data_IF_201190638668
#
_entry.id   IF_201190638668
#
_cell.length_a   1.000
_cell.length_b   1.000
_cell.length_c   1.000
_cell.angle_alpha   90.00
_cell.angle_beta   90.00
_cell.angle_gamma   90.00
#
_symmetry.space_group_name_H-M   'P 1'
#
loop_
_entity.id
_entity.type
_entity.pdbx_description
1 polymer ?
#
# COMPACT_ATOMS: atom_id res chain seq x y z
N UNK A 1 24.38 30.73 11.30
CA UNK A 1 24.81 29.35 10.65
C UNK A 1 25.38 28.38 11.66
N UNK A 2 24.44 26.96 11.79
CA UNK A 2 24.58 25.63 12.15
C UNK A 2 26.14 25.06 11.71
N UNK A 3 26.89 24.96 12.30
CA UNK A 3 27.96 23.99 11.97
C UNK A 3 27.75 21.99 11.83
N UNK A 4 27.17 21.74 10.82
CA UNK A 4 27.08 20.64 10.76
C UNK A 4 27.97 19.61 10.50
N UNK A 5 29.14 19.57 11.09
CA UNK A 5 30.17 18.89 10.81
C UNK A 5 30.01 17.26 11.75
N UNK A 6 28.66 16.56 11.73
CA UNK A 6 28.52 15.09 11.99
C UNK A 6 29.68 14.41 11.13
N UNK A 7 30.68 14.26 10.94
CA UNK A 7 31.39 13.16 10.20
C UNK A 7 31.35 11.80 10.46
N UNK A 8 30.18 11.24 9.45
CA UNK A 8 29.77 9.99 9.71
C UNK A 8 31.71 9.22 9.76
N UNK A 9 32.13 8.75 11.15
CA UNK A 9 33.01 8.01 10.62
C UNK A 9 32.76 6.71 10.13
N UNK A 10 33.84 5.70 9.14
CA UNK A 10 33.48 5.02 8.70
C UNK A 10 33.27 4.19 9.71
N UNK A 11 32.51 2.82 9.39
CA UNK A 11 31.35 1.55 10.05
C UNK A 11 32.78 0.59 10.28
N UNK A 12 32.80 -0.09 11.31
CA UNK A 12 33.77 -0.96 11.84
C UNK A 12 32.99 -2.16 11.67
N UNK A 13 31.32 -2.33 10.30
CA UNK A 13 31.27 -3.17 9.83
C UNK A 13 32.03 -3.83 8.58
N UNK A 14 31.33 -5.59 8.87
CA UNK A 14 32.22 -5.79 7.20
C UNK A 14 31.05 -5.48 6.25
N UNK A 15 31.51 -5.62 5.13
CA UNK A 15 30.19 -5.40 3.94
C UNK A 15 29.13 -6.24 3.82
N UNK A 16 29.45 -7.16 4.44
CA UNK A 16 27.94 -8.30 4.56
C UNK A 16 27.79 -7.90 6.10
N UNK A 17 28.14 -7.54 7.17
CA UNK A 17 27.43 -7.24 8.38
C UNK A 17 26.23 -6.00 8.01
N UNK A 18 26.98 -4.77 7.10
CA UNK A 18 25.87 -3.78 6.52
C UNK A 18 24.75 -4.21 5.85
N UNK A 19 25.59 -5.16 4.64
CA UNK A 19 24.43 -5.26 3.75
C UNK A 19 23.43 -6.45 4.39
N UNK A 20 23.66 -6.97 5.55
CA UNK A 20 22.28 -7.59 6.26
C UNK A 20 21.52 -7.25 7.21
N UNK A 21 21.91 -5.59 7.72
CA UNK A 21 21.57 -4.50 8.47
C UNK A 21 20.67 -3.78 7.48
N UNK A 22 21.24 -3.52 6.64
CA UNK A 22 20.41 -2.66 5.78
C UNK A 22 19.39 -3.09 4.91
N UNK A 23 19.01 -4.40 4.78
CA UNK A 23 17.90 -5.29 4.39
C UNK A 23 17.20 -4.91 5.46
N UNK A 24 17.39 -4.79 6.52
CA UNK A 24 16.37 -5.16 8.01
C UNK A 24 15.58 -3.64 7.73
N UNK A 25 15.73 -2.31 6.92
CA UNK A 25 14.74 -1.56 6.27
C UNK A 25 13.85 -1.89 5.58
N UNK A 26 12.89 -1.10 5.26
CA UNK A 26 12.03 -0.83 4.10
C UNK A 26 12.20 0.75 3.60
N UNK A 27 11.26 0.11 1.96
CA UNK A 27 11.41 1.31 1.36
C UNK A 27 10.06 1.76 1.07
N UNK A 28 9.98 3.25 0.57
CA UNK A 28 8.53 3.08 -0.19
C UNK A 28 8.98 3.42 -1.63
N UNK A 29 8.26 3.75 -2.25
CA UNK A 29 8.02 3.57 -3.75
C UNK A 29 7.70 5.09 -4.41
N UNK A 30 7.72 6.15 -3.54
CA UNK A 30 7.50 7.20 -3.83
C UNK A 30 8.67 7.96 -4.53
N UNK A 31 8.41 8.64 -5.60
CA UNK A 31 9.39 8.96 -6.60
C UNK A 31 10.43 8.45 -7.48
N UNK A 32 10.19 7.14 -6.72
CA UNK A 32 10.73 6.25 -7.20
C UNK A 32 10.63 5.14 -8.08
N UNK A 33 8.96 5.11 -8.24
CA UNK A 33 8.33 3.71 -8.70
C UNK A 33 9.16 3.82 -10.46
N UNK A 34 9.97 4.14 -11.00
CA UNK A 34 10.55 3.71 -12.51
C UNK A 34 12.08 2.56 -12.55
N UNK A 35 11.92 2.23 -13.59
CA UNK A 35 12.77 0.92 -14.29
C UNK A 35 14.07 0.62 -13.07
N UNK A 36 15.31 1.67 -12.71
CA UNK A 36 16.17 1.87 -12.18
C UNK A 36 15.85 1.20 -10.46
N UNK A 37 15.27 2.27 -9.69
CA UNK A 37 14.96 1.31 -7.90
C UNK A 37 14.34 0.26 -8.41
N UNK A 38 13.06 0.28 -9.09
CA UNK A 38 12.16 -0.76 -9.12
C UNK A 38 13.04 -2.49 -8.98
N UNK A 39 13.76 -1.99 -10.61
CA UNK A 39 14.85 -3.47 -10.26
C UNK A 39 15.72 -3.40 -9.06
N UNK A 40 16.37 -2.62 -8.90
CA UNK A 40 16.88 -2.53 -7.15
C UNK A 40 16.16 -3.42 -6.47
N UNK A 41 15.26 -2.54 -6.21
CA UNK A 41 14.15 -3.52 -4.88
C UNK A 41 14.12 -4.84 -5.22
N UNK A 42 13.36 -5.23 -6.37
CA UNK A 42 13.29 -6.64 -6.67
C UNK A 42 14.44 -7.66 -6.99
N UNK A 43 15.99 -7.18 -6.76
CA UNK A 43 17.05 -8.06 -6.90
C UNK A 43 17.26 -7.84 -5.55
N UNK A 44 17.26 -6.72 -4.76
CA UNK A 44 18.28 -6.40 -3.88
C UNK A 44 17.39 -7.14 -2.59
N UNK A 45 16.59 -6.20 -2.15
CA UNK A 45 15.59 -6.13 -0.54
C UNK A 45 14.68 -7.05 -1.02
N UNK A 46 14.11 -7.58 -1.88
CA UNK A 46 12.79 -8.71 -2.30
C UNK A 46 11.51 -7.51 -2.14
N UNK A 47 10.08 -8.16 -2.79
CA UNK A 47 9.07 -7.24 -3.12
C UNK A 47 8.33 -7.08 -1.38
N UNK A 48 8.88 -8.43 -0.32
CA UNK A 48 7.81 -8.29 1.02
C UNK A 48 9.16 -6.97 1.79
N UNK A 49 9.63 -5.90 1.13
CA UNK A 49 10.52 -4.56 1.90
C UNK A 49 9.95 -3.74 1.33
N UNK A 50 8.95 -3.49 0.25
CA UNK A 50 8.61 -2.40 -0.09
C UNK A 50 7.19 -2.30 -0.43
N UNK A 51 6.88 -0.80 0.06
CA UNK A 51 5.56 0.00 0.71
C UNK A 51 5.52 0.68 -1.03
N UNK A 52 4.20 1.22 -1.17
CA UNK A 52 3.92 2.07 -2.23
C UNK A 52 3.54 3.14 -1.59
N UNK A 53 4.13 4.52 -1.71
CA UNK A 53 3.22 5.97 -1.91
C UNK A 53 3.53 6.57 -2.71
N UNK A 54 2.75 7.71 -3.53
CA UNK A 54 2.55 8.31 -4.71
C UNK A 54 3.29 9.56 -4.17
N UNK A 55 3.25 10.48 -2.94
CA UNK A 55 4.03 11.57 -2.27
C UNK A 55 3.01 12.76 -2.76
N UNK A 56 1.56 12.56 -3.49
CA UNK A 56 0.69 13.13 -3.77
C UNK A 56 0.15 14.53 -2.79
N UNK A 57 0.40 15.80 -2.71
CA UNK A 57 0.51 16.34 -4.45
C UNK A 57 1.63 16.91 -4.20
N UNK A 58 2.55 16.36 -3.68
CA UNK A 58 4.31 17.09 -3.53
C UNK A 58 5.22 16.55 -5.23
N UNK A 59 4.47 15.24 -5.51
CA UNK A 59 4.72 15.08 -6.87
C UNK A 59 3.75 15.46 -8.13
N UNK A 60 4.64 15.90 -9.28
CA UNK A 60 3.72 16.55 -10.07
C UNK A 60 2.91 15.46 -11.05
N UNK A 61 1.35 15.71 -11.11
CA UNK A 61 0.69 14.76 -11.64
C UNK A 61 1.23 14.33 -13.30
N UNK A 62 2.21 14.70 -13.93
CA UNK A 62 2.46 13.82 -15.17
C UNK A 62 3.82 12.87 -14.66
N UNK A 63 4.57 13.09 -13.21
CA UNK A 63 5.30 12.20 -13.10
C UNK A 63 4.57 11.23 -12.18
N UNK A 64 3.34 11.29 -11.77
CA UNK A 64 2.81 10.60 -10.53
C UNK A 64 2.14 9.52 -11.57
N UNK A 65 1.35 9.98 -13.12
CA UNK A 65 0.56 9.11 -13.74
C UNK A 65 1.66 8.27 -14.57
N UNK A 66 2.99 8.79 -14.83
CA UNK A 66 4.17 7.78 -15.12
C UNK A 66 4.51 7.12 -14.08
N UNK A 67 4.60 7.05 -13.14
CA UNK A 67 5.21 6.66 -11.87
C UNK A 67 4.08 4.96 -11.56
N UNK A 68 2.91 5.34 -11.78
CA UNK A 68 1.68 4.60 -11.78
C UNK A 68 1.76 3.19 -13.22
N UNK A 69 2.17 3.83 -14.02
CA UNK A 69 1.99 3.20 -15.33
C UNK A 69 3.63 1.86 -14.77
N UNK A 70 4.49 2.42 -14.43
CA UNK A 70 5.55 1.82 -13.99
C UNK A 70 5.11 0.38 -13.18
N UNK A 71 4.61 1.00 -11.77
CA UNK A 71 4.35 0.13 -11.09
C UNK A 71 3.03 -1.04 -11.51
N UNK A 72 2.16 -0.46 -12.47
CA UNK A 72 1.29 -1.21 -13.08
C UNK A 72 1.79 -2.49 -13.75
N UNK A 73 3.42 -1.73 -14.77
CA UNK A 73 3.68 -3.10 -15.44
C UNK A 73 4.40 -4.24 -14.60
N UNK A 74 4.70 -3.31 -13.18
CA UNK A 74 5.55 -4.42 -12.21
C UNK A 74 4.60 -5.44 -11.96
N UNK A 75 3.55 -4.64 -11.12
CA UNK A 75 2.08 -5.60 -10.89
C UNK A 75 1.97 -6.25 -11.68
N UNK A 76 1.88 -6.41 -12.90
CA UNK A 76 1.23 -7.27 -14.24
C UNK A 76 2.51 -8.34 -14.24
N UNK A 77 3.80 -8.05 -13.92
CA UNK A 77 4.58 -9.02 -14.49
C UNK A 77 5.16 -10.34 -13.03
N UNK A 78 4.60 -9.34 -11.80
CA UNK A 78 4.81 -10.35 -10.80
C UNK A 78 3.28 -10.53 -10.00
N UNK A 79 2.35 -10.40 -11.04
CA UNK A 79 0.33 -11.22 -10.83
C UNK A 79 0.09 -10.53 -9.27
N UNK A 80 -1.18 -10.74 -8.81
CA UNK A 80 -1.33 -10.37 -7.71
C UNK A 80 -0.86 -11.31 -6.30
N UNK A 81 0.26 -11.88 -6.57
CA UNK A 81 0.98 -11.98 -5.36
C UNK A 81 1.97 -10.29 -5.36
N UNK A 82 2.42 -9.89 -5.91
CA UNK A 82 3.21 -8.36 -6.45
C UNK A 82 2.44 -7.67 -5.37
N UNK A 83 1.26 -7.23 -5.82
CA UNK A 83 0.54 -6.09 -5.41
C UNK A 83 -0.11 -6.94 -4.02
N UNK A 84 -0.43 -8.10 -3.81
CA UNK A 84 -0.65 -8.32 -2.36
C UNK A 84 0.58 -7.90 -1.42
N UNK A 85 2.06 -8.55 -2.10
CA UNK A 85 2.74 -8.17 -1.20
C UNK A 85 3.35 -6.71 -0.80
N UNK A 86 3.26 -5.98 -1.51
CA UNK A 86 2.98 -4.73 -1.15
C UNK A 86 2.07 -3.93 -0.37
N UNK A 87 0.76 -4.33 -0.18
CA UNK A 87 0.11 -4.00 0.41
C UNK A 87 0.23 -4.84 1.63
N UNK A 88 0.18 -5.74 1.94
CA UNK A 88 0.82 -6.99 2.86
C UNK A 88 1.69 -6.37 3.56
N UNK A 89 2.41 -5.80 3.31
CA UNK A 89 4.07 -4.96 3.78
C UNK A 89 3.20 -3.65 4.51
N UNK A 90 2.74 -3.10 4.02
CA UNK A 90 2.15 -1.99 4.68
C UNK A 90 1.11 -2.14 5.98
N UNK A 91 0.28 -2.98 5.76
CA UNK A 91 -0.12 -3.84 6.99
C UNK A 91 0.33 -4.80 8.16
N UNK A 92 1.54 -4.91 8.01
CA UNK A 92 2.74 -5.65 8.41
C UNK A 92 3.05 -4.43 9.39
N UNK A 93 3.50 -3.55 8.71
CA UNK A 93 4.47 -2.09 9.66
C UNK A 93 3.27 -1.19 10.20
N UNK A 94 2.29 -1.35 9.53
CA UNK A 94 1.30 -0.40 10.29
C UNK A 94 0.10 -0.91 10.75
N UNK A 95 0.03 -1.72 12.23
CA UNK A 95 -0.97 -2.90 12.86
C UNK A 95 -2.34 -1.71 12.70
N UNK A 96 -2.19 -0.31 13.15
CA UNK A 96 -3.10 0.93 13.61
C UNK A 96 -3.96 0.81 11.83
N UNK A 97 -3.57 1.01 11.18
CA UNK A 97 -3.80 1.23 9.66
C UNK A 97 -4.52 -0.09 9.51
N UNK A 98 -4.01 -1.48 9.70
CA UNK A 98 -5.01 -2.68 9.83
C UNK A 98 -6.43 -3.03 10.15
N UNK A 99 -5.77 -2.44 11.46
CA UNK A 99 -6.91 -2.65 12.56
C UNK A 99 -8.31 -1.40 12.18
N UNK A 100 -7.80 -0.34 11.91
CA UNK A 100 -8.90 0.67 11.22
C UNK A 100 -9.57 0.19 9.76
N UNK A 101 -8.54 -0.69 8.91
CA UNK A 101 -9.71 -1.11 7.44
C UNK A 101 -10.06 -2.13 7.88
N UNK A 102 -9.85 -3.36 8.91
CA UNK A 102 -10.90 -4.50 9.29
C UNK A 102 -11.99 -3.94 10.20
N UNK A 103 -12.15 -3.16 10.80
CA UNK A 103 -13.32 -2.13 11.18
C UNK A 103 -14.02 -1.72 10.58
N UNK A 104 -13.38 -0.88 9.54
CA UNK A 104 -14.24 -0.59 8.24
C UNK A 104 -15.25 -1.03 7.55
N UNK A 105 -14.58 -3.04 6.90
CA UNK A 105 -14.90 -3.48 5.96
C UNK A 105 -15.91 -4.54 7.10
N UNK A 106 -15.81 -4.48 8.68
CA UNK A 106 -17.25 -4.92 9.19
C UNK A 106 -18.31 -4.11 9.47
N UNK A 107 -18.20 -2.79 9.59
CA UNK A 107 -19.26 -1.60 9.23
C UNK A 107 -20.19 -1.59 8.25
N UNK A 108 -19.19 -1.86 6.86
CA UNK A 108 -19.68 -1.79 5.74
C UNK A 108 -20.71 -2.72 5.17
N UNK A 109 -20.02 -4.47 6.05
CA UNK A 109 -20.79 -5.75 5.53
C UNK A 109 -22.63 -5.39 6.88
N UNK A 110 -22.32 -4.76 8.08
CA UNK A 110 -23.36 -4.86 9.04
C UNK A 110 -24.33 -3.87 7.90
N UNK A 111 -24.22 -2.58 7.50
CA UNK A 111 -24.89 -2.10 6.97
C UNK A 111 -25.31 -2.48 5.74
N UNK A 112 -24.44 -3.50 4.71
CA UNK A 112 -25.36 -4.09 3.60
C UNK A 112 -26.02 -5.24 3.87
N UNK A 113 -26.29 -5.39 5.15
CA UNK A 113 -27.06 -6.70 5.61
C UNK A 113 -28.36 -5.59 5.82
N UNK A 114 -27.87 -5.02 6.95
CA UNK A 114 -29.22 -3.97 7.19
C UNK A 114 -30.59 -3.71 6.43
N UNK A 115 -29.25 -2.89 5.46
CA UNK A 115 -30.29 -2.22 3.52
C UNK A 115 -30.70 -3.62 3.14
N UNK A 116 -30.26 -4.97 2.86
CA UNK A 116 -30.47 -6.09 2.34
C UNK A 116 -32.34 -6.46 3.26
N UNK A 117 -32.23 -6.64 4.78
CA UNK A 117 -33.64 -6.91 5.13
C UNK A 117 -34.59 -5.94 5.36
N UNK A 118 -34.25 -4.68 4.92
CA UNK A 118 -35.24 -3.69 5.19
C UNK A 118 -35.73 -3.56 3.91
N UNK A 119 -35.64 -3.57 2.53
CA UNK A 119 -35.80 -3.65 1.30
C UNK A 119 -36.69 -5.26 0.62
N UNK A 120 -36.76 -6.11 1.62
CA UNK A 120 -38.08 -6.77 1.41
C UNK A 120 -39.16 -7.15 2.14
N UNK A 121 -39.44 -5.81 2.75
CA UNK A 121 -40.24 -5.98 3.84
C UNK A 121 -41.52 -4.82 3.16
N UNK A 122 -41.48 -4.01 1.94
CA UNK A 122 -42.74 -3.66 1.69
C UNK A 122 -43.17 -3.91 -0.26
N UNK A 123 -43.62 -5.55 0.11
CA UNK A 123 -44.59 -5.75 -1.11
C UNK A 123 -45.56 -6.07 -0.59
N UNK A 124 -46.31 -5.48 0.46
CA UNK A 124 -47.84 -6.06 0.42
C UNK A 124 -48.44 -5.59 1.55
N UNK A 125 -48.94 -4.17 0.82
CA UNK A 125 -50.60 -3.58 1.18
C UNK A 125 -50.78 -2.60 0.42
N UNK A 126 -51.36 -2.73 -0.60
CA UNK A 126 -52.92 -2.61 -1.20
C UNK A 126 -54.15 -3.54 -1.80
N UNK A 127 -54.93 -4.00 -0.71
CA UNK A 127 -55.90 -4.91 -1.14
C UNK A 127 -57.13 -3.25 -1.03
N UNK A 128 -58.12 -4.00 -1.64
CA UNK A 128 -59.22 -2.90 -1.97
C UNK A 128 -59.33 -1.89 -3.27
N UNK A 129 -60.28 -1.94 -3.52
CA UNK A 129 -62.05 -2.43 -3.95
C UNK A 129 -62.47 -2.53 -5.49
N UNK A 130 -63.31 -3.44 -5.21
CA UNK A 130 -63.99 -3.68 -6.55
C UNK A 130 -65.26 -2.32 -6.40
N UNK A 131 -65.35 -2.01 -7.46
CA UNK A 131 -66.88 -1.68 -8.25
C UNK A 131 -66.29 -1.37 -9.67
#
# INVERSE_FOLDING_TARGET
MANSTHDASPSVKTPEQFTREAKTFYTDLAASSYSGPMEYVEKWLGPGKTTYGSDFPFNREKNTARELSFLHSWIYKNGEEGKAVMRQTALDLFPRLKAQIETARDTDKVLLMENASTSSGESDMSGEQIV
#
